data_IF_420565026326
#
_entry.id   IF_420565026326
#
_cell.length_a   1.000
_cell.length_b   1.000
_cell.length_c   1.000
_cell.angle_alpha   90.00
_cell.angle_beta   90.00
_cell.angle_gamma   90.00
#
_symmetry.space_group_name_H-M   'P 1'
#
loop_
_entity.id
_entity.type
_entity.pdbx_description
1 polymer ?
#
# COMPACT_ATOMS: atom_id res chain seq x y z
N UNK A 1 5.11 17.62 -19.11
CA UNK A 1 5.96 16.91 -18.16
C UNK A 1 5.70 15.73 -17.84
N UNK A 2 6.43 14.45 -17.93
CA UNK A 2 6.12 12.96 -17.59
C UNK A 2 6.94 13.20 -16.07
N UNK A 3 5.78 13.01 -14.99
CA UNK A 3 6.49 12.53 -14.17
C UNK A 3 6.72 10.99 -14.07
N UNK A 4 7.74 10.54 -14.16
CA UNK A 4 8.37 8.95 -14.06
C UNK A 4 8.43 8.99 -12.55
N UNK A 5 6.99 8.43 -12.10
CA UNK A 5 6.98 8.04 -10.46
C UNK A 5 8.21 6.48 -10.82
N UNK A 6 9.50 6.45 -9.44
CA UNK A 6 9.97 5.34 -9.18
C UNK A 6 9.06 3.89 -9.01
N UNK A 7 9.23 3.10 -9.86
CA UNK A 7 8.55 1.63 -9.69
C UNK A 7 8.92 0.93 -8.48
N UNK A 8 8.54 0.92 -7.17
CA UNK A 8 8.85 0.20 -6.27
C UNK A 8 8.82 -1.32 -6.24
N UNK A 9 9.86 -2.11 -5.39
CA UNK A 9 10.27 -3.35 -5.48
C UNK A 9 9.98 -4.09 -4.02
N UNK A 10 9.49 -5.07 -3.52
CA UNK A 10 9.51 -5.45 -2.38
C UNK A 10 10.49 -5.79 -1.63
N UNK A 11 11.41 -5.47 -2.14
CA UNK A 11 12.84 -5.32 -1.29
C UNK A 11 12.89 -3.49 -0.58
N UNK A 12 11.95 -2.67 -1.46
CA UNK A 12 12.43 -1.07 -0.99
C UNK A 12 11.09 -0.91 -0.10
N UNK A 13 10.35 -1.69 0.33
CA UNK A 13 9.05 -1.83 1.57
C UNK A 13 10.06 -2.26 2.95
N UNK A 14 10.62 -3.15 3.10
CA UNK A 14 11.69 -3.59 4.60
C UNK A 14 11.58 -2.61 5.45
N UNK A 15 11.56 -2.50 6.45
CA UNK A 15 11.30 -1.34 7.42
C UNK A 15 10.56 -0.44 7.01
N UNK A 16 9.25 -0.69 6.34
CA UNK A 16 8.36 0.47 5.86
C UNK A 16 7.31 0.48 7.73
N UNK A 17 7.57 1.92 7.88
CA UNK A 17 6.65 2.06 9.00
C UNK A 17 4.85 2.39 8.49
N UNK A 18 4.57 2.11 7.30
CA UNK A 18 3.45 2.61 7.16
C UNK A 18 2.53 0.37 7.04
N UNK A 19 1.40 0.51 7.47
CA UNK A 19 0.80 -0.77 7.01
C UNK A 19 0.65 -1.20 5.58
N UNK A 20 0.43 0.22 5.13
CA UNK A 20 0.15 -0.57 3.59
C UNK A 20 0.47 1.13 2.76
N UNK A 21 1.00 1.14 1.48
CA UNK A 21 1.75 2.04 0.39
C UNK A 21 0.91 1.46 -0.67
N UNK A 22 0.41 2.37 -1.34
CA UNK A 22 -0.45 2.21 -2.22
C UNK A 22 0.72 2.39 -3.90
N UNK A 23 0.49 1.83 -4.86
CA UNK A 23 1.06 1.70 -5.74
C UNK A 23 0.24 2.02 -6.92
N UNK A 24 0.48 3.56 -7.07
CA UNK A 24 -0.42 3.61 -8.26
C UNK A 24 0.24 3.52 -9.88
N UNK A 25 1.55 2.72 -9.56
CA UNK A 25 2.27 2.73 -10.87
C UNK A 25 1.66 0.98 -11.63
N UNK A 26 0.96 0.49 -10.85
CA UNK A 26 0.31 -1.21 -10.99
C UNK A 26 -1.12 -0.95 -11.31
N UNK A 27 -2.40 0.20 -11.04
CA UNK A 27 -3.67 0.83 -11.22
C UNK A 27 -3.72 0.18 -12.99
N UNK A 28 -4.92 -0.96 -13.03
CA UNK A 28 -5.19 -1.09 -14.11
C UNK A 28 -6.61 -1.22 -14.71
N UNK A 29 -7.27 -0.68 -15.44
CA UNK A 29 -8.50 -0.75 -15.95
C UNK A 29 -9.06 -1.69 -17.06
N UNK A 30 -9.84 -2.86 -16.95
CA UNK A 30 -9.98 -3.79 -17.51
C UNK A 30 -11.91 -3.51 -17.97
N UNK A 31 -12.19 -2.85 -19.41
CA UNK A 31 -13.46 -2.83 -19.93
C UNK A 31 -13.63 -3.59 -21.23
N UNK A 32 -15.29 -4.18 -20.69
CA UNK A 32 -16.02 -4.82 -21.76
C UNK A 32 -17.33 -4.53 -21.81
N UNK A 33 -17.94 -3.76 -22.77
CA UNK A 33 -19.49 -2.79 -23.00
C UNK A 33 -19.18 -1.85 -21.92
N UNK A 34 -20.19 -2.15 -20.81
CA UNK A 34 -20.56 -1.40 -19.99
C UNK A 34 -20.05 -1.53 -18.75
N UNK A 35 -19.30 -2.82 -18.86
CA UNK A 35 -18.74 -3.42 -17.53
C UNK A 35 -17.28 -2.67 -17.82
N UNK A 36 -16.85 -2.62 -16.24
CA UNK A 36 -15.72 -2.43 -16.30
C UNK A 36 -15.06 -2.76 -14.17
N UNK A 37 -13.76 -3.32 -14.57
CA UNK A 37 -13.02 -4.31 -13.39
C UNK A 37 -11.76 -3.41 -13.34
N UNK A 38 -11.77 -2.65 -11.77
CA UNK A 38 -10.64 -2.15 -11.70
C UNK A 38 -10.02 -2.64 -10.75
N UNK A 39 -8.56 -2.92 -11.07
CA UNK A 39 -7.59 -3.36 -10.33
C UNK A 39 -6.61 -2.49 -9.63
N UNK A 40 -6.46 -2.71 -8.20
CA UNK A 40 -5.64 -1.61 -7.27
C UNK A 40 -4.31 -2.86 -6.76
N UNK A 41 -2.83 -1.98 -6.61
CA UNK A 41 -2.31 -2.80 -5.60
C UNK A 41 -1.62 -2.19 -4.66
N UNK A 42 -1.37 -3.01 -3.65
CA UNK A 42 -0.90 -1.98 -2.29
C UNK A 42 0.47 -2.91 -1.84
N UNK A 43 1.39 -2.45 -1.17
CA UNK A 43 2.56 -3.33 -0.95
C UNK A 43 2.76 -3.03 0.67
N UNK A 44 3.28 -3.73 1.33
CA UNK A 44 3.21 -3.67 3.13
C UNK A 44 4.51 -4.59 3.42
N UNK A 45 5.22 -4.40 4.43
CA UNK A 45 6.21 -5.24 5.11
C UNK A 45 5.10 -6.05 6.20
N UNK A 46 5.12 -7.07 6.19
CA UNK A 46 4.38 -8.13 6.45
C UNK A 46 5.01 -8.39 8.46
N UNK A 47 6.08 -7.82 8.35
CA UNK A 47 6.71 -8.15 9.83
C UNK A 47 6.63 -6.52 10.34
N UNK A 48 7.80 -5.68 10.22
CA UNK A 48 7.53 -3.73 10.39
C UNK A 48 6.29 -3.09 10.10
N UNK A 49 5.68 -3.35 8.95
CA UNK A 49 4.98 -2.33 8.45
C UNK A 49 3.19 -3.08 9.57
N UNK A 50 3.30 -4.10 9.41
CA UNK A 50 2.01 -4.67 10.39
C UNK A 50 2.50 -4.24 11.97
N UNK A 51 3.53 -4.38 12.65
CA UNK A 51 4.35 -4.29 13.95
C UNK A 51 3.63 -2.64 14.38
N UNK A 52 4.17 -1.70 13.26
CA UNK A 52 4.00 -0.17 13.58
C UNK A 52 2.22 0.28 13.57
N UNK A 53 1.37 -0.83 13.04
CA UNK A 53 0.08 -0.76 12.88
C UNK A 53 -0.33 -0.98 14.73
N UNK A 54 0.15 -2.15 14.60
CA UNK A 54 -0.19 -2.93 16.12
C UNK A 54 0.17 -1.91 17.33
N UNK A 55 1.39 -0.74 17.04
CA UNK A 55 1.64 -0.05 18.28
C UNK A 55 0.78 0.78 18.23
N UNK A 56 0.38 1.57 16.63
CA UNK A 56 -1.01 2.96 16.89
C UNK A 56 -2.17 2.16 17.89
N UNK A 57 -2.51 1.23 17.71
CA UNK A 57 -3.66 0.67 17.87
C UNK A 57 -3.70 0.12 19.41
N UNK A 58 -2.58 0.39 20.16
CA UNK A 58 -1.89 -0.13 21.43
C UNK A 58 -1.83 1.51 22.14
N UNK A 59 -1.38 2.39 21.55
CA UNK A 59 -1.46 3.40 21.68
C UNK A 59 -3.13 4.18 21.85
N UNK A 60 -3.18 4.01 21.16
CA UNK A 60 -4.93 4.88 21.10
C UNK A 60 -5.14 3.73 22.30
N UNK A 61 -5.51 2.50 22.23
CA UNK A 61 -5.61 1.72 23.47
C UNK A 61 -5.97 2.35 24.51
N UNK A 62 -4.59 2.19 25.32
CA UNK A 62 -4.10 2.79 26.31
C UNK A 62 -4.19 4.59 26.97
N UNK A 63 -4.81 5.11 25.92
CA UNK A 63 -5.50 6.30 26.18
C UNK A 63 -7.10 6.35 26.19
N UNK A 64 -7.90 5.14 26.16
CA UNK A 64 -9.13 4.90 26.69
C UNK A 64 -9.35 5.46 28.09
#
# INVERSE_FOLDING_TARGET
>A
MSVKLRLPHSSDIIGSHFGSVFDATQTEITAVGDLQLVKTVAWYDNEYGFVTQLIRTLEKFAKL
#
